data_IF_074489432246
#
_entry.id   IF_074489432246
#
_cell.length_a   1.000
_cell.length_b   1.000
_cell.length_c   1.000
_cell.angle_alpha   90.00
_cell.angle_beta   90.00
_cell.angle_gamma   90.00
#
_symmetry.space_group_name_H-M   'P 1'
#
loop_
_entity.id
_entity.type
_entity.pdbx_description
1 polymer ?
#
# COMPACT_ATOMS: atom_id res chain seq x y z
N UNK A 1 17.06 0.79 8.46
CA UNK A 1 17.80 1.27 7.07
C UNK A 1 16.93 0.22 6.15
N UNK A 2 17.68 -1.43 6.41
CA UNK A 2 16.98 -2.20 5.40
C UNK A 2 15.46 -2.15 4.83
N UNK A 3 14.57 -1.83 5.76
CA UNK A 3 13.42 -1.55 5.39
C UNK A 3 12.71 -1.32 4.40
N UNK A 4 13.25 0.32 3.84
CA UNK A 4 13.08 0.84 3.24
C UNK A 4 13.22 0.53 1.69
N UNK A 5 14.31 -0.85 1.45
CA UNK A 5 14.31 -0.71 0.65
C UNK A 5 13.76 -2.21 0.06
N UNK A 6 12.72 -2.75 1.52
CA UNK A 6 11.73 -3.74 1.17
C UNK A 6 10.70 -3.18 0.12
N UNK A 7 10.63 -2.22 -0.07
CA UNK A 7 9.20 -1.95 -0.97
C UNK A 7 10.02 -1.19 -1.79
N UNK A 8 9.59 -1.64 -3.01
CA UNK A 8 9.84 -1.77 -4.75
C UNK A 8 10.03 -0.78 -4.94
N UNK A 9 10.79 -0.17 -5.90
CA UNK A 9 10.03 1.21 -6.68
C UNK A 9 9.47 0.71 -7.77
N UNK A 10 9.44 -0.10 -8.25
CA UNK A 10 8.74 -0.87 -9.48
C UNK A 10 8.62 -1.74 -9.57
N UNK A 11 7.25 -2.44 -10.58
CA UNK A 11 6.86 -3.49 -10.15
C UNK A 11 5.62 -3.54 -9.36
N UNK A 12 5.30 -4.84 -8.75
CA UNK A 12 4.04 -4.72 -8.23
C UNK A 12 4.04 -5.65 -6.75
N UNK A 13 3.25 -5.33 -6.02
CA UNK A 13 3.14 -5.46 -4.24
C UNK A 13 1.92 -6.02 -4.37
N UNK A 14 2.20 -6.52 -2.98
CA UNK A 14 0.73 -7.24 -2.40
C UNK A 14 0.23 -6.44 -0.94
N UNK A 15 -0.84 -6.47 -1.02
CA UNK A 15 -1.52 -6.03 0.61
C UNK A 15 -0.97 -5.87 1.68
N UNK A 16 0.19 -6.97 1.81
CA UNK A 16 0.53 -7.22 3.21
C UNK A 16 2.08 -6.38 3.04
N UNK A 17 2.69 -5.99 2.14
CA UNK A 17 3.69 -5.15 1.90
C UNK A 17 3.29 -3.81 2.38
N UNK A 18 1.79 -3.07 1.92
CA UNK A 18 1.68 -1.85 1.59
C UNK A 18 0.80 -1.56 3.00
N UNK A 19 0.10 -2.52 3.83
CA UNK A 19 -0.35 -2.16 5.22
C UNK A 19 0.14 -2.98 5.89
N UNK A 20 1.65 -4.07 5.94
CA UNK A 20 2.69 -4.09 7.40
C UNK A 20 1.69 -5.50 7.25
N UNK A 21 2.41 -6.57 8.11
CA UNK A 21 2.07 -7.79 8.64
C UNK A 21 2.74 -7.96 9.61
N UNK A 22 2.11 -7.88 10.76
CA UNK A 22 3.23 -7.94 11.81
C UNK A 22 3.65 -9.52 12.47
N UNK A 23 2.85 -10.83 11.42
CA UNK A 23 3.20 -12.38 12.13
C UNK A 23 4.51 -12.00 11.14
N UNK A 24 4.72 -11.17 9.80
CA UNK A 24 5.95 -11.70 8.76
C UNK A 24 7.08 -10.69 9.47
N UNK A 25 6.30 -9.45 10.13
CA UNK A 25 7.93 -8.80 10.86
C UNK A 25 7.67 -7.95 9.41
N UNK A 26 6.83 -7.34 8.50
CA UNK A 26 6.39 -6.33 7.50
C UNK A 26 6.10 -5.11 7.89
N UNK A 27 6.98 -4.17 7.43
CA UNK A 27 6.75 -2.87 8.44
C UNK A 27 5.81 -1.92 7.51
N UNK A 28 4.36 -1.26 7.90
CA UNK A 28 3.43 -0.86 6.71
C UNK A 28 3.96 -0.10 6.29
N UNK A 29 3.91 0.46 4.87
CA UNK A 29 4.22 1.72 4.07
C UNK A 29 3.25 3.05 3.97
N UNK A 30 1.98 2.37 4.16
CA UNK A 30 0.99 3.15 4.87
C UNK A 30 0.55 3.37 5.68
N UNK A 31 0.10 4.05 6.50
CA UNK A 31 -0.78 4.37 7.73
C UNK A 31 -1.97 4.20 7.71
N UNK A 32 -2.69 3.21 7.33
CA UNK A 32 -4.08 2.75 7.16
C UNK A 32 -4.12 1.37 7.60
N UNK A 33 -5.42 1.12 8.11
CA UNK A 33 -5.71 -0.28 8.46
C UNK A 33 -6.68 -1.05 7.30
N UNK A 34 -6.59 -2.25 7.63
CA UNK A 34 -7.06 -2.89 6.47
C UNK A 34 -8.38 -2.76 6.15
N UNK A 35 -9.11 -2.51 6.96
CA UNK A 35 -10.64 -1.93 6.85
C UNK A 35 -10.63 -0.95 5.90
N UNK A 36 -9.99 0.48 6.30
CA UNK A 36 -9.27 1.62 5.67
C UNK A 36 -9.47 1.19 4.77
N UNK A 37 -8.36 0.34 3.81
CA UNK A 37 -7.84 0.61 2.87
C UNK A 37 -8.25 -0.31 1.74
N UNK A 38 -9.33 -1.13 2.19
CA UNK A 38 -10.34 -1.93 1.26
C UNK A 38 -12.01 -0.83 1.28
N UNK A 39 -12.19 -0.09 1.75
CA UNK A 39 -13.14 0.82 2.14
C UNK A 39 -12.70 1.76 0.82
N UNK A 40 -11.49 2.43 1.18
CA UNK A 40 -11.43 3.53 0.55
C UNK A 40 -10.85 2.64 -1.27
N UNK A 41 -10.37 1.95 -1.78
CA UNK A 41 -10.39 0.99 -2.94
C UNK A 41 -11.70 0.97 -3.37
N UNK A 42 -13.26 0.87 -2.54
CA UNK A 42 -14.45 1.03 -2.54
C UNK A 42 -15.10 2.33 -2.96
N UNK A 43 -13.97 3.17 -2.53
CA UNK A 43 -15.03 4.22 -2.91
C UNK A 43 -14.19 5.22 -3.52
N UNK A 44 -13.31 4.72 -4.09
CA UNK A 44 -12.94 5.29 -5.64
C UNK A 44 -11.01 5.96 -5.39
N UNK A 45 -11.26 5.90 -3.63
CA UNK A 45 -10.17 6.85 -3.41
C UNK A 45 -8.88 6.38 -3.40
N UNK A 46 -8.58 5.12 -3.77
CA UNK A 46 -7.34 4.33 -4.06
C UNK A 46 -7.70 3.43 -4.86
N UNK A 47 -6.37 3.26 -5.51
CA UNK A 47 -6.33 2.62 -6.35
C UNK A 47 -6.78 0.94 -6.34
N UNK A 48 -7.37 0.48 -7.49
CA UNK A 48 -7.94 -0.86 -7.56
C UNK A 48 -6.70 -1.79 -7.87
N UNK A 49 -6.80 -2.76 -7.17
CA UNK A 49 -5.81 -3.95 -7.26
C UNK A 49 -5.61 -4.83 -8.82
N UNK A 50 -5.00 -5.26 -9.09
CA UNK A 50 -4.81 -6.12 -10.33
C UNK A 50 -5.02 -7.41 -9.78
N UNK A 51 -5.72 -7.99 -10.30
CA UNK A 51 -6.29 -9.55 -9.84
C UNK A 51 -5.41 -10.79 -10.32
N UNK A 52 -4.38 -11.39 -10.07
CA UNK A 52 -3.39 -12.12 -10.84
C UNK A 52 -3.87 -13.77 -10.62
N UNK A 53 -4.73 -14.27 -9.62
CA UNK A 53 -5.65 -14.96 -9.36
C UNK A 53 -6.85 -14.87 -8.60
N UNK A 54 -7.49 -15.79 -8.15
CA UNK A 54 -8.32 -15.70 -6.80
C UNK A 54 -8.23 -15.11 -6.10
N UNK A 55 -6.75 -15.39 -5.41
CA UNK A 55 -6.15 -15.36 -3.97
C UNK A 55 -5.18 -14.11 -3.88
N UNK A 56 -5.05 -13.93 -5.39
CA UNK A 56 -3.81 -12.87 -5.42
C UNK A 56 -4.02 -11.26 -5.72
N UNK A 57 -4.24 -10.74 -5.04
CA UNK A 57 -3.88 -9.28 -5.67
C UNK A 57 -2.97 -8.26 -5.49
N UNK A 58 -2.46 -7.51 -6.38
CA UNK A 58 -0.93 -7.03 -6.47
C UNK A 58 -1.67 -6.11 -6.98
N UNK A 59 -0.90 -4.67 -6.63
CA UNK A 59 -0.72 -2.92 -6.87
C UNK A 59 0.71 -2.77 -7.42
N UNK A 60 0.35 -1.90 -8.38
CA UNK A 60 1.87 -1.42 -8.51
C UNK A 60 2.57 -0.39 -7.74
N UNK A 61 3.90 -0.74 -7.38
CA UNK A 61 4.36 -0.25 -6.50
C UNK A 61 4.58 1.44 -6.48
N UNK A 62 4.75 2.04 -7.58
CA UNK A 62 4.81 2.94 -8.26
C UNK A 62 3.64 3.76 -8.07
N UNK A 63 2.26 3.21 -8.28
CA UNK A 63 0.94 3.93 -7.52
C UNK A 63 0.49 3.89 -6.24
N UNK A 64 1.52 3.11 -5.55
CA UNK A 64 1.37 3.37 -4.19
C UNK A 64 2.16 3.89 -3.51
N UNK A 65 3.53 4.23 -4.00
CA UNK A 65 4.17 5.07 -3.75
C UNK A 65 3.93 6.61 -4.10
N UNK A 66 3.39 6.57 -5.20
CA UNK A 66 2.39 8.28 -4.91
C UNK A 66 1.47 8.34 -4.55
N UNK A 67 0.72 7.64 -4.18
CA UNK A 67 -0.17 7.67 -3.05
C UNK A 67 0.42 7.78 -1.61
N UNK A 68 1.41 7.02 -1.22
CA UNK A 68 2.07 7.56 0.04
C UNK A 68 3.01 8.62 -0.33
N UNK A 69 3.33 9.26 -0.79
CA UNK A 69 2.86 10.67 -1.38
C UNK A 69 1.95 11.77 -0.65
N UNK A 70 1.02 11.35 -1.34
CA UNK A 70 -0.17 12.44 -1.00
C UNK A 70 -0.50 12.11 0.49
N UNK A 71 -0.35 10.89 1.33
CA UNK A 71 -0.62 11.20 2.48
C UNK A 71 0.29 12.33 3.26
N UNK A 72 1.74 12.38 3.19
CA UNK A 72 2.41 13.44 3.86
C UNK A 72 2.30 14.71 3.17
N UNK A 73 1.43 14.72 2.11
CA UNK A 73 1.17 16.40 2.11
C UNK A 73 0.29 16.78 2.58
N UNK A 74 -1.01 15.70 2.81
CA UNK A 74 -2.04 16.00 3.81
C UNK A 74 -1.75 15.87 4.86
N UNK A 75 -0.77 15.49 5.51
CA UNK A 75 -0.24 15.51 6.81
C UNK A 75 0.29 17.25 7.25
N UNK A 76 1.06 17.47 5.91
CA UNK A 76 1.61 18.70 6.08
C UNK A 76 0.66 19.81 6.30
N UNK A 77 -0.51 19.71 5.53
CA UNK A 77 -1.64 20.85 5.59
C UNK A 77 -2.18 21.34 6.88
N UNK A 78 -1.80 20.29 7.95
CA UNK A 78 -2.71 20.15 8.96
C UNK A 78 -1.61 21.52 9.86
#
# INVERSE_FOLDING_TARGET
>A
MSDQLNFPVEGFVRASQILGDKKKGITPFLPVSRAHWFQGIRDGKYPKGIKLSERVTVWRAEDIRALGQSFEDQTDSE
#
